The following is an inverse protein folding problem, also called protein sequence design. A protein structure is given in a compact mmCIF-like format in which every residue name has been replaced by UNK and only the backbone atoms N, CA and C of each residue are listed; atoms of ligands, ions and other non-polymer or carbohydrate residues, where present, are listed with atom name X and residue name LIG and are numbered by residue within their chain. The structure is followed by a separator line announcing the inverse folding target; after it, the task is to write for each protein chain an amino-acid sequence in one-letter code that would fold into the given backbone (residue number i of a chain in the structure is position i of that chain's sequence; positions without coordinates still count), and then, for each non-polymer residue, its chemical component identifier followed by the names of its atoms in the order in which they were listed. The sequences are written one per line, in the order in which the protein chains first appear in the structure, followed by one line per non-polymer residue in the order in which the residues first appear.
data_IF_979563003088
#
_entry.id   IF_979563003088
#
_cell.length_a   1.000
_cell.length_b   1.000
_cell.length_c   1.000
_cell.angle_alpha   90.00
_cell.angle_beta   90.00
_cell.angle_gamma   90.00
#
_symmetry.space_group_name_H-M   'P 1'
#
loop_
_entity.id
_entity.type
_entity.pdbx_description
1 polymer ?
#
# COMPACT_ATOMS: atom_id res chain seq x y z
N UNK A 1 -8.51 -50.86 -25.61
CA UNK A 1 -8.58 -49.75 -24.31
C UNK A 1 -8.12 -48.10 -25.29
N UNK A 2 -8.92 -47.34 -25.14
CA UNK A 2 -8.73 -45.81 -25.66
C UNK A 2 -8.25 -45.27 -24.47
N UNK A 3 -7.18 -44.94 -25.42
CA UNK A 3 -6.47 -43.89 -24.51
C UNK A 3 -6.92 -42.54 -24.79
N UNK A 4 -7.46 -41.79 -23.89
CA UNK A 4 -8.01 -40.30 -24.20
C UNK A 4 -6.86 -39.70 -23.57
N UNK A 5 -5.89 -39.18 -24.80
CA UNK A 5 -5.22 -38.13 -24.90
C UNK A 5 -5.63 -36.85 -24.54
N UNK A 6 -5.41 -36.13 -23.12
CA UNK A 6 -5.71 -34.94 -22.29
C UNK A 6 -4.62 -34.38 -23.00
N UNK A 7 -4.71 -33.29 -23.31
CA UNK A 7 -3.88 -32.00 -23.58
C UNK A 7 -3.79 -31.22 -21.73
N UNK A 8 -2.61 -30.59 -21.75
CA UNK A 8 -2.44 -30.55 -20.24
C UNK A 8 -1.90 -28.83 -20.18
N UNK A 9 -3.18 -28.49 -19.49
CA UNK A 9 -2.26 -26.89 -19.51
C UNK A 9 -1.47 -26.28 -17.98
N UNK A 10 -0.30 -25.69 -18.12
CA UNK A 10 0.46 -26.07 -16.51
C UNK A 10 0.03 -24.62 -15.93
N UNK A 11 -0.57 -24.21 -14.73
CA UNK A 11 -1.32 -22.77 -14.52
C UNK A 11 -0.11 -21.98 -13.74
N UNK A 12 1.08 -22.89 -13.42
CA UNK A 12 2.42 -21.88 -13.03
C UNK A 12 2.93 -21.04 -14.20
N UNK A 13 2.42 -21.75 -15.27
CA UNK A 13 2.96 -21.33 -16.66
C UNK A 13 2.34 -19.94 -16.92
N UNK A 14 0.43 -20.07 -16.66
CA UNK A 14 -0.31 -19.41 -17.52
C UNK A 14 -0.70 -18.59 -16.76
N UNK A 15 -0.37 -18.51 -15.56
CA UNK A 15 -0.90 -17.16 -14.28
C UNK A 15 0.27 -16.84 -13.57
N UNK A 16 0.02 -15.55 -13.08
CA UNK A 16 1.24 -15.26 -12.03
C UNK A 16 0.55 -15.29 -11.04
N UNK A 17 0.67 -15.41 -9.88
CA UNK A 17 -0.23 -14.90 -8.27
C UNK A 17 0.18 -13.69 -7.84
N UNK A 18 0.50 -12.51 -7.09
CA UNK A 18 0.55 -11.63 -6.63
C UNK A 18 -0.20 -11.23 -5.46
N UNK A 19 0.67 -10.96 -4.35
CA UNK A 19 -0.05 -10.24 -2.90
C UNK A 19 0.48 -8.44 -2.93
N UNK A 20 -0.51 -7.85 -2.99
CA UNK A 20 -0.88 -6.45 -2.85
C UNK A 20 -1.32 -5.79 -1.38
N UNK A 21 -1.03 -4.44 -1.03
CA UNK A 21 -1.74 -3.89 -0.38
C UNK A 21 -0.44 -3.91 0.95
N UNK A 22 -0.83 -4.09 2.25
CA UNK A 22 -0.07 -4.08 3.50
C UNK A 22 -0.09 -5.10 4.35
N UNK A 23 0.52 -4.90 5.45
CA UNK A 23 0.43 -5.80 6.56
C UNK A 23 -0.95 -5.80 7.59
N UNK A 24 -2.12 -5.43 7.43
CA UNK A 24 -3.31 -5.23 7.58
C UNK A 24 -4.46 -5.20 6.31
N UNK A 25 -4.15 -5.12 5.16
CA UNK A 25 -4.97 -4.77 4.02
C UNK A 25 -4.66 -5.95 3.13
N UNK A 26 -3.33 -6.75 2.91
CA UNK A 26 -3.29 -7.44 2.17
C UNK A 26 -4.15 -8.34 1.40
N UNK A 27 -3.91 -8.39 -0.19
CA UNK A 27 -4.77 -9.55 -1.06
C UNK A 27 -3.95 -10.18 -1.62
N UNK A 28 -4.39 -11.56 -2.23
CA UNK A 28 -3.71 -12.55 -3.04
C UNK A 28 -5.00 -12.02 -4.20
N UNK A 29 -4.00 -11.55 -5.41
CA UNK A 29 -4.96 -12.16 -6.85
C UNK A 29 -4.29 -12.88 -7.68
N UNK A 30 -4.66 -12.81 -9.02
CA UNK A 30 -4.04 -13.91 -9.90
C UNK A 30 -4.10 -12.73 -11.22
N UNK A 31 -2.98 -12.96 -12.21
CA UNK A 31 -3.44 -12.14 -13.38
C UNK A 31 -2.84 -13.76 -14.96
N UNK A 32 -2.96 -13.01 -16.11
CA UNK A 32 -3.07 -14.13 -16.83
C UNK A 32 -1.06 -13.90 -17.30
N UNK A 33 -0.20 -14.40 -17.45
CA UNK A 33 1.33 -14.40 -18.12
C UNK A 33 1.02 -13.72 -19.71
N UNK A 34 0.72 -12.61 -19.73
CA UNK A 34 0.35 -12.30 -21.20
C UNK A 34 1.60 -12.78 -22.26
N UNK A 35 2.68 -13.32 -21.89
CA UNK A 35 3.65 -13.86 -22.94
C UNK A 35 3.27 -15.26 -23.08
N UNK A 36 2.35 -15.54 -22.45
CA UNK A 36 2.26 -17.40 -22.38
C UNK A 36 1.21 -17.34 -23.01
N UNK A 37 0.36 -16.15 -23.07
CA UNK A 37 -1.11 -16.27 -23.62
C UNK A 37 -0.65 -15.96 -25.37
N UNK A 38 -0.26 -15.06 -25.39
CA UNK A 38 0.33 -14.43 -26.80
C UNK A 38 0.93 -15.77 -27.91
N UNK A 39 2.21 -15.82 -27.27
CA UNK A 39 2.39 -17.06 -27.86
C UNK A 39 1.76 -18.56 -28.16
N UNK A 40 0.18 -18.98 -27.34
CA UNK A 40 -0.24 -20.01 -27.21
C UNK A 40 -1.07 -19.65 -27.99
N UNK A 41 -1.67 -17.67 -28.19
CA UNK A 41 -2.78 -17.39 -29.52
C UNK A 41 -2.07 -17.60 -30.70
N UNK A 42 -0.87 -17.14 -30.64
CA UNK A 42 -0.08 -17.28 -32.45
C UNK A 42 -0.08 -18.68 -33.03
N UNK A 43 -0.09 -20.18 -31.84
CA UNK A 43 0.00 -21.38 -32.59
C UNK A 43 -1.52 -22.06 -32.62
N UNK A 44 -2.39 -21.21 -32.00
CA UNK A 44 -3.80 -21.96 -32.27
C UNK A 44 -4.16 -21.32 -33.56
N UNK A 45 -3.45 -20.39 -34.67
CA UNK A 45 -4.10 -20.58 -36.13
C UNK A 45 -3.65 -21.53 -36.47
N UNK A 46 -2.83 -22.53 -36.10
CA UNK A 46 -1.93 -23.43 -37.27
C UNK A 46 -2.87 -24.91 -36.36
N UNK A 47 -2.85 -25.25 -34.79
CA UNK A 47 -2.87 -26.54 -34.35
C UNK A 47 -4.28 -26.29 -33.44
N UNK A 48 -4.58 -27.07 -33.39
CA UNK A 48 -6.24 -27.31 -32.64
C UNK A 48 -6.12 -27.48 -31.16
N UNK A 49 -4.64 -28.17 -30.65
CA UNK A 49 -4.46 -28.13 -29.52
C UNK A 49 -4.17 -26.90 -28.92
N UNK A 50 -3.80 -26.56 -29.51
CA UNK A 50 -3.89 -24.74 -28.91
C UNK A 50 -5.28 -23.79 -28.95
N UNK A 51 -5.90 -24.27 -29.86
CA UNK A 51 -7.29 -23.30 -30.11
C UNK A 51 -8.34 -23.76 -29.14
N UNK A 52 -8.11 -25.25 -28.49
CA UNK A 52 -8.90 -25.47 -27.58
C UNK A 52 -7.96 -24.83 -26.26
N UNK A 53 -6.94 -24.61 -26.09
CA UNK A 53 -5.97 -24.13 -24.89
C UNK A 53 -6.36 -22.81 -24.67
N UNK A 54 -6.72 -22.03 -25.75
CA UNK A 54 -6.92 -20.32 -25.91
C UNK A 54 -8.55 -20.32 -25.48
N UNK A 55 -9.59 -21.29 -25.37
CA UNK A 55 -10.66 -21.38 -25.66
C UNK A 55 -10.87 -21.70 -23.94
N UNK A 56 -10.23 -22.62 -23.66
CA UNK A 56 -10.49 -23.15 -21.93
C UNK A 56 -9.72 -21.44 -21.05
N UNK A 57 -8.74 -20.77 -21.71
CA UNK A 57 -8.13 -19.56 -21.15
C UNK A 57 -8.76 -18.83 -20.53
N UNK A 58 -9.91 -18.87 -21.87
CA UNK A 58 -10.65 -17.25 -21.97
C UNK A 58 -11.90 -17.86 -21.58
N UNK A 59 -12.78 -19.02 -21.51
CA UNK A 59 -13.92 -19.39 -20.59
C UNK A 59 -13.91 -19.86 -19.63
N UNK A 60 -12.73 -20.68 -18.75
CA UNK A 60 -12.53 -21.09 -18.21
C UNK A 60 -13.03 -21.26 -16.90
N UNK A 61 -13.84 -19.56 -16.42
CA UNK A 61 -13.70 -19.11 -15.18
C UNK A 61 -13.10 -19.34 -14.06
N UNK A 62 -11.61 -19.05 -14.58
CA UNK A 62 -10.35 -19.18 -13.77
C UNK A 62 -10.79 -18.22 -12.59
N UNK A 63 -10.27 -18.68 -11.39
CA UNK A 63 -10.34 -17.91 -9.85
C UNK A 63 -9.74 -18.67 -9.15
N UNK A 64 -9.45 -18.27 -7.76
CA UNK A 64 -8.44 -18.72 -6.50
C UNK A 64 -9.03 -18.52 -5.36
N UNK A 65 -9.02 -19.94 -4.76
CA UNK A 65 -9.50 -19.89 -3.17
C UNK A 65 -8.04 -19.63 -2.20
N UNK A 66 -8.45 -19.03 -1.41
CA UNK A 66 -7.41 -18.85 -0.57
C UNK A 66 -7.95 -18.39 1.31
N UNK A 67 -6.96 -18.56 1.99
CA UNK A 67 -7.85 -18.21 3.34
C UNK A 67 -7.81 -16.75 3.27
N UNK A 68 -8.78 -16.15 3.20
CA UNK A 68 -9.28 -14.43 3.25
C UNK A 68 -9.10 -13.74 4.50
N UNK A 69 -9.80 -14.95 5.38
CA UNK A 69 -9.87 -14.17 7.00
C UNK A 69 -8.26 -13.86 7.26
N UNK A 70 -7.32 -14.32 6.83
CA UNK A 70 -6.21 -14.22 7.74
C UNK A 70 -5.45 -13.15 7.22
N UNK A 71 -4.89 -12.37 8.26
CA UNK A 71 -3.84 -11.02 8.25
C UNK A 71 -2.64 -12.09 7.90
N UNK A 72 -1.98 -11.41 6.50
CA UNK A 72 -1.22 -11.99 6.05
C UNK A 72 0.35 -10.66 6.96
N UNK A 73 1.37 -11.73 7.03
CA UNK A 73 3.01 -11.27 7.37
C UNK A 73 3.96 -11.94 6.78
N UNK A 74 5.16 -11.03 6.69
CA UNK A 74 6.24 -11.44 5.78
C UNK A 74 6.66 -13.02 6.84
N UNK A 75 7.31 -13.79 5.92
CA UNK A 75 7.25 -15.04 5.93
C UNK A 75 6.05 -16.49 6.15
N UNK A 76 4.73 -15.88 6.24
CA UNK A 76 3.95 -16.59 5.75
C UNK A 76 3.98 -17.72 4.70
N UNK A 77 3.62 -18.47 4.13
CA UNK A 77 3.38 -19.27 3.37
C UNK A 77 2.21 -19.86 3.30
N UNK A 78 1.13 -19.53 2.24
CA UNK A 78 -0.01 -19.39 1.72
C UNK A 78 -0.62 -20.80 0.82
N UNK A 79 -1.14 -21.27 0.77
CA UNK A 79 -1.67 -22.06 -0.43
C UNK A 79 -2.97 -21.42 -1.00
N UNK A 80 -2.52 -20.99 -2.29
CA UNK A 80 -3.73 -20.79 -3.50
C UNK A 80 -4.42 -21.77 -4.73
N UNK A 81 -5.64 -22.26 -4.02
CA UNK A 81 -5.94 -23.03 -5.11
C UNK A 81 -6.83 -22.58 -6.09
N UNK A 82 -6.54 -22.66 -7.63
CA UNK A 82 -7.18 -22.15 -8.55
C UNK A 82 -8.38 -23.03 -8.95
N UNK A 83 -9.31 -21.85 -9.00
CA UNK A 83 -10.93 -22.73 -9.67
C UNK A 83 -10.89 -22.68 -10.82
N UNK A 84 -11.58 -23.11 -11.60
CA UNK A 84 -12.16 -23.08 -12.74
C UNK A 84 -13.46 -24.32 -13.45
N UNK A 85 -14.05 -24.15 -14.23
CA UNK A 85 -14.84 -24.38 -14.76
C UNK A 85 -14.89 -25.82 -15.33
N UNK A 86 -15.01 -26.70 -14.72
CA UNK A 86 -14.70 -28.11 -14.46
C UNK A 86 -15.42 -29.53 -16.06
N UNK A 87 -16.62 -28.66 -16.53
CA UNK A 87 -17.55 -29.03 -17.45
C UNK A 87 -16.11 -28.60 -18.86
N UNK A 88 -16.29 -27.55 -18.72
CA UNK A 88 -15.50 -27.29 -19.61
C UNK A 88 -14.30 -27.71 -20.38
N UNK A 89 -13.33 -27.64 -18.92
CA UNK A 89 -12.27 -28.73 -19.07
C UNK A 89 -11.93 -30.16 -19.92
N UNK A 90 -13.24 -30.88 -19.06
CA UNK A 90 -13.77 -32.20 -19.60
C UNK A 90 -14.27 -31.99 -21.12
N UNK A 91 -15.04 -30.93 -21.59
CA UNK A 91 -15.46 -30.72 -22.91
C UNK A 91 -14.52 -31.18 -23.98
N UNK A 92 -13.19 -30.32 -23.56
CA UNK A 92 -12.50 -29.62 -24.17
C UNK A 92 -10.81 -30.54 -24.38
N UNK A 93 -11.19 -31.74 -23.28
CA UNK A 93 -10.40 -32.83 -23.45
C UNK A 93 -9.03 -32.06 -22.61
N UNK A 94 -8.93 -31.43 -21.63
CA UNK A 94 -8.09 -30.76 -20.95
C UNK A 94 -7.62 -30.87 -19.84
N UNK A 95 -6.70 -31.52 -18.90
CA UNK A 95 -5.97 -31.62 -17.70
C UNK A 95 -5.43 -30.57 -16.89
N UNK A 96 -5.72 -29.52 -16.62
CA UNK A 96 -5.45 -28.55 -16.03
C UNK A 96 -3.97 -29.03 -14.76
N UNK A 97 -2.87 -28.91 -14.32
CA UNK A 97 -1.68 -28.88 -13.46
C UNK A 97 -1.54 -27.79 -12.89
N UNK A 98 -0.57 -28.01 -11.84
CA UNK A 98 -0.30 -27.20 -10.93
C UNK A 98 -1.36 -26.30 -10.43
N UNK A 99 -2.55 -26.33 -10.22
CA UNK A 99 -3.52 -26.01 -10.13
C UNK A 99 -3.65 -25.31 -8.41
N UNK A 100 -2.41 -25.78 -7.51
CA UNK A 100 -2.38 -25.53 -5.81
C UNK A 100 -0.71 -24.64 -6.16
N UNK A 101 -0.77 -23.95 -5.67
CA UNK A 101 0.27 -22.69 -5.63
C UNK A 101 0.59 -22.31 -4.43
N UNK A 102 1.87 -22.59 -3.25
CA UNK A 102 2.18 -21.95 -2.45
C UNK A 102 3.49 -20.82 -2.65
N UNK A 103 2.45 -19.75 -2.33
CA UNK A 103 3.43 -18.45 -2.23
C UNK A 103 3.75 -18.38 -0.59
N UNK A 104 4.84 -18.01 -0.72
CA UNK A 104 5.55 -17.16 0.52
C UNK A 104 4.88 -15.50 0.41
N UNK A 105 5.02 -14.61 1.66
CA UNK A 105 4.96 -13.93 1.15
C UNK A 105 5.90 -12.88 2.01
N UNK A 106 6.76 -12.18 1.08
CA UNK A 106 7.46 -11.39 1.38
C UNK A 106 7.81 -9.83 1.06
N UNK A 107 8.72 -8.94 1.95
CA UNK A 107 8.38 -7.68 1.41
C UNK A 107 7.17 -6.94 1.53
N UNK A 108 5.92 -7.40 2.07
CA UNK A 108 4.80 -6.58 2.23
C UNK A 108 5.13 -5.55 3.26
N UNK A 109 4.92 -4.38 3.08
CA UNK A 109 4.78 -3.14 3.62
C UNK A 109 4.11 -3.18 5.01
N UNK A 110 4.92 -2.39 6.17
CA UNK A 110 4.02 -2.66 7.21
C UNK A 110 3.77 -0.71 7.79
N UNK A 111 2.50 -0.98 8.32
CA UNK A 111 2.00 -0.14 8.94
C UNK A 111 3.01 0.65 10.72
N UNK A 112 3.11 1.25 10.57
CA UNK A 112 3.91 2.03 12.03
C UNK A 112 2.71 1.94 12.65
N UNK A 113 3.74 1.20 14.04
CA UNK A 113 2.55 1.13 15.25
C UNK A 113 3.82 2.08 16.63
N UNK A 114 5.45 1.69 15.89
CA UNK A 114 6.12 2.55 16.91
C UNK A 114 7.19 3.26 16.54
N UNK A 115 7.59 4.25 17.35
CA UNK A 115 8.81 5.27 16.83
C UNK A 115 9.72 4.49 16.59
N UNK A 116 9.94 3.82 16.99
CA UNK A 116 11.66 2.79 16.75
C UNK A 116 11.40 1.77 15.79
N UNK A 117 10.21 1.46 14.76
CA UNK A 117 10.53 0.73 13.89
C UNK A 117 10.59 1.65 12.75
N UNK A 118 10.36 2.82 13.05
CA UNK A 118 10.87 3.61 11.98
C UNK A 118 11.53 4.62 11.61
N UNK A 119 13.16 3.73 11.23
CA UNK A 119 14.48 4.12 10.88
C UNK A 119 14.35 6.05 10.35
N UNK A 120 15.31 6.47 11.32
CA UNK A 120 15.76 8.16 11.20
C UNK A 120 14.20 8.76 11.28
N UNK A 121 13.30 8.28 11.98
CA UNK A 121 11.91 9.21 12.41
C UNK A 121 11.96 10.62 12.25
N UNK A 122 12.52 11.21 13.23
CA UNK A 122 13.52 12.64 13.69
C UNK A 122 13.65 13.40 12.47
N UNK A 123 14.98 12.74 11.87
CA UNK A 123 14.95 13.28 10.37
C UNK A 123 14.17 13.43 9.47
N UNK A 124 13.58 12.46 9.45
CA UNK A 124 12.88 12.55 8.22
C UNK A 124 11.48 13.56 8.71
N UNK A 125 11.09 13.66 9.31
CA UNK A 125 9.62 14.77 10.03
C UNK A 125 10.45 15.92 9.82
N UNK A 126 11.33 16.17 10.34
CA UNK A 126 12.37 17.48 10.52
C UNK A 126 12.60 17.94 8.67
N UNK A 127 12.76 17.00 7.78
CA UNK A 127 13.32 17.13 6.38
C UNK A 127 12.01 17.48 5.80
N UNK A 128 10.56 16.37 6.32
CA UNK A 128 9.41 16.77 5.80
C UNK A 128 8.77 18.65 5.46
N UNK A 129 9.30 19.18 7.25
CA UNK A 129 8.79 20.14 7.58
C UNK A 129 9.46 21.59 6.71
N UNK A 130 10.81 21.15 6.48
CA UNK A 130 11.26 22.25 5.98
C UNK A 130 11.36 22.03 4.01
N UNK A 131 10.90 20.50 3.78
CA UNK A 131 10.69 21.11 2.16
C UNK A 131 9.09 21.68 2.46
N UNK A 132 7.97 21.04 3.01
CA UNK A 132 6.65 21.88 2.91
C UNK A 132 7.07 23.18 3.12
N UNK A 133 7.77 23.82 3.78
CA UNK A 133 8.40 25.66 3.50
C UNK A 133 8.53 25.70 2.39
N UNK A 134 9.67 25.39 1.91
CA UNK A 134 10.59 25.29 0.89
C UNK A 134 9.41 25.33 -0.69
N UNK A 135 8.47 24.19 -1.02
CA UNK A 135 7.44 23.68 -1.91
C UNK A 135 6.10 24.84 -1.90
N UNK A 136 5.87 25.44 -1.07
CA UNK A 136 5.00 26.32 -0.68
C UNK A 136 5.28 27.81 -1.27
N UNK A 137 6.66 28.01 -2.19
CA UNK A 137 7.38 29.15 -2.82
C UNK A 137 7.16 28.83 -4.05
N UNK A 138 7.00 27.92 -5.10
CA UNK A 138 6.92 27.37 -6.36
C UNK A 138 5.12 27.58 -6.77
N UNK A 139 4.17 27.46 -5.89
CA UNK A 139 2.90 27.59 -5.91
C UNK A 139 1.76 28.67 -5.63
N UNK A 140 2.13 30.04 -5.71
CA UNK A 140 1.31 30.78 -4.62
C UNK A 140 0.08 31.50 -5.27
N UNK A 141 -0.31 30.74 -6.76
CA UNK A 141 -1.61 30.77 -7.18
C UNK A 141 -2.55 29.88 -6.57
N UNK A 142 -2.45 28.67 -6.08
CA UNK A 142 -2.92 27.11 -5.27
C UNK A 142 -3.64 27.20 -3.86
N UNK A 143 -2.80 28.22 -2.97
CA UNK A 143 -3.21 28.42 -1.57
C UNK A 143 -3.68 29.85 -1.39
N UNK A 144 -4.60 29.85 -0.81
CA UNK A 144 -5.55 31.24 -0.39
C UNK A 144 -4.79 31.40 1.04
N UNK A 145 -3.58 31.17 1.33
CA UNK A 145 -2.47 32.11 2.12
C UNK A 145 -2.22 32.95 1.69
N UNK A 146 -1.65 33.91 2.65
CA UNK A 146 -1.28 34.97 2.37
C UNK A 146 -0.12 34.44 3.36
N UNK A 147 0.98 33.97 2.24
CA UNK A 147 2.42 33.91 2.35
C UNK A 147 2.65 33.21 3.89
N UNK A 148 3.20 31.50 3.45
CA UNK A 148 3.57 30.19 4.58
C UNK A 148 5.35 30.99 4.55
N UNK A 149 5.83 31.43 3.15
CA UNK A 149 7.38 32.25 3.58
C UNK A 149 7.39 32.90 5.05
N UNK A 150 6.38 33.32 5.99
CA UNK A 150 6.39 34.20 7.62
C UNK A 150 6.35 32.73 8.62
N UNK A 151 6.74 31.81 8.23
CA UNK A 151 6.33 30.74 8.88
C UNK A 151 7.75 29.95 8.94
N UNK A 152 7.96 29.67 10.12
CA UNK A 152 9.28 28.62 10.64
C UNK A 152 9.01 27.23 11.21
N UNK A 153 9.65 26.38 10.77
CA UNK A 153 9.30 24.87 11.83
C UNK A 153 9.58 25.01 12.51
N UNK A 154 8.81 24.57 13.84
CA UNK A 154 9.36 24.64 15.53
C UNK A 154 9.78 23.11 15.18
N UNK A 155 10.56 22.90 16.41
CA UNK A 155 11.58 21.78 16.44
C UNK A 155 11.05 20.69 16.82
N UNK A 156 9.87 21.20 17.72
CA UNK A 156 9.02 20.12 18.87
C UNK A 156 7.98 19.24 17.74
N UNK A 157 8.35 17.64 17.70
CA UNK A 157 7.18 17.08 16.31
C UNK A 157 6.96 15.61 17.76
N UNK A 158 5.10 15.78 18.40
CA UNK A 158 5.09 14.86 18.95
C UNK A 158 4.56 13.86 18.44
N UNK A 159 3.72 12.69 19.23
CA UNK A 159 3.54 11.33 18.66
C UNK A 159 2.92 10.34 19.57
N UNK A 160 1.63 10.03 18.89
CA UNK A 160 0.73 8.83 19.62
C UNK A 160 0.71 7.86 18.93
N UNK A 161 -0.23 6.84 19.14
CA UNK A 161 -1.00 5.92 18.91
C UNK A 161 -2.12 6.32 18.34
N UNK A 162 -3.03 6.40 17.08
CA UNK A 162 -4.55 6.04 16.93
C UNK A 162 -5.51 5.24 17.88
N UNK A 163 -7.02 5.44 17.74
CA UNK A 163 -7.43 4.01 18.16
C UNK A 163 -7.01 2.85 17.53
N UNK A 164 -6.47 2.66 15.94
CA UNK A 164 -6.43 1.93 15.39
C UNK A 164 -5.25 0.98 15.61
N UNK A 165 -4.08 1.71 16.91
CA UNK A 165 -2.85 1.57 17.63
C UNK A 165 -2.08 1.74 16.44
N UNK A 166 -1.86 2.78 14.87
CA UNK A 166 -1.28 3.33 14.45
C UNK A 166 0.07 4.47 15.07
N UNK A 167 0.52 4.77 14.65
CA UNK A 167 1.53 5.70 14.99
C UNK A 167 0.79 7.05 14.12
N UNK A 168 0.71 7.66 14.99
CA UNK A 168 0.28 9.37 14.93
C UNK A 168 1.43 10.01 14.90
N UNK A 169 2.08 11.02 14.08
CA UNK A 169 2.90 12.15 14.58
C UNK A 169 2.39 13.72 14.31
N UNK A 170 2.30 14.51 14.89
CA UNK A 170 2.02 15.98 14.99
C UNK A 170 3.22 17.28 15.04
N UNK A 171 3.61 17.82 14.18
CA UNK A 171 4.66 18.98 14.11
C UNK A 171 4.15 20.14 13.44
N UNK A 172 4.80 21.23 13.89
CA UNK A 172 4.05 22.76 13.68
C UNK A 172 4.89 23.48 12.86
N UNK A 173 4.32 24.54 12.50
CA UNK A 173 4.84 25.98 12.08
C UNK A 173 4.38 26.92 12.69
N UNK A 174 5.49 28.08 13.17
CA UNK A 174 4.76 29.58 13.57
C UNK A 174 5.13 30.75 12.85
N UNK A 175 4.74 31.70 12.94
CA UNK A 175 4.46 32.50 11.86
C UNK A 175 5.61 33.56 12.51
N UNK A 176 6.44 34.20 11.78
CA UNK A 176 7.42 35.24 12.74
C UNK A 176 7.09 36.53 12.45
N UNK A 177 6.06 36.72 12.08
CA UNK A 177 5.09 38.14 12.49
C UNK A 177 3.97 38.36 13.00
N UNK A 178 4.28 38.95 14.16
CA UNK A 178 3.41 38.97 15.19
C UNK A 178 1.91 38.66 15.26
N UNK A 179 1.24 38.24 15.82
CA UNK A 179 0.02 37.55 15.57
C UNK A 179 -0.18 36.23 15.82
N UNK A 180 0.83 35.37 16.52
CA UNK A 180 0.93 33.95 17.37
C UNK A 180 -0.18 33.44 16.65
N UNK A 181 0.12 32.72 15.42
CA UNK A 181 -0.86 31.23 15.12
C UNK A 181 0.21 30.11 14.55
N UNK A 182 -0.16 29.35 15.31
CA UNK A 182 0.51 28.19 14.98
C UNK A 182 -0.17 26.84 14.40
N UNK A 183 0.14 26.83 13.31
CA UNK A 183 -0.55 25.34 12.61
C UNK A 183 0.10 24.26 13.00
N UNK A 184 -0.49 22.82 12.95
CA UNK A 184 -0.24 21.69 13.43
C UNK A 184 -0.68 20.70 12.28
N UNK A 185 0.74 20.57 11.89
CA UNK A 185 0.34 19.25 10.79
C UNK A 185 0.46 18.19 11.42
N UNK A 186 -0.87 17.05 11.22
CA UNK A 186 -0.66 15.41 11.42
C UNK A 186 -0.46 15.05 10.36
N UNK A 187 1.00 13.76 10.68
CA UNK A 187 1.15 12.77 9.38
C UNK A 187 0.34 11.00 9.77
N UNK A 188 -0.35 10.50 9.41
CA UNK A 188 -0.64 9.15 9.82
C UNK A 188 0.02 8.37 8.62
N UNK A 189 -0.77 7.39 9.20
CA UNK A 189 -1.27 5.89 7.89
C UNK A 189 0.81 5.90 6.91
N UNK A 190 1.43 6.10 8.55
CA UNK A 190 3.17 5.60 7.94
C UNK A 190 2.90 4.36 7.78
N UNK A 191 3.61 3.96 6.22
CA UNK A 191 3.49 2.70 5.60
C UNK A 191 5.33 2.25 5.40
N UNK A 192 5.67 1.45 6.06
CA UNK A 192 7.24 1.50 6.09
C UNK A 192 7.54 0.07 4.99
N UNK A 193 8.71 0.61 4.51
CA UNK A 193 9.22 -1.65 3.91
C UNK A 193 10.04 -2.06 4.70
N UNK A 194 10.14 -3.51 4.30
CA UNK A 194 10.67 -4.00 5.40
C UNK A 194 12.40 -3.61 5.95
N UNK A 195 12.95 -2.18 5.90
CA UNK A 195 14.41 -2.22 6.25
C UNK A 195 13.73 -0.82 7.14
N UNK A 196 12.35 -0.83 7.28
CA UNK A 196 11.43 0.60 8.51
C UNK A 196 11.67 1.78 7.81
N UNK A 197 12.33 1.81 6.56
CA UNK A 197 12.18 3.32 5.49
C UNK A 197 10.56 3.47 5.32
N UNK A 198 10.48 4.73 5.57
CA UNK A 198 8.82 5.33 4.94
C UNK A 198 8.55 5.22 3.59
N UNK A 199 8.03 4.93 3.11
CA UNK A 199 7.37 4.84 1.82
C UNK A 199 6.10 5.27 1.30
N UNK A 200 5.33 5.79 1.84
CA UNK A 200 4.28 6.48 2.28
C UNK A 200 3.69 6.98 3.51
N UNK A 201 3.03 8.28 3.36
CA UNK A 201 2.20 8.39 4.71
C UNK A 201 0.83 9.38 4.49
N UNK A 202 0.03 9.55 5.08
CA UNK A 202 -0.95 10.79 4.51
C UNK A 202 -0.32 11.99 5.96
N UNK A 203 -0.90 12.75 5.63
CA UNK A 203 -1.40 14.13 6.03
C UNK A 203 -2.27 15.16 6.00
N UNK A 204 -2.40 16.12 6.48
CA UNK A 204 -3.60 17.31 6.71
C UNK A 204 -3.72 17.63 5.09
N UNK A 205 -4.11 17.17 3.98
CA UNK A 205 -4.48 17.75 2.69
C UNK A 205 -4.58 18.95 2.83
N UNK A 206 -3.51 19.99 1.58
CA UNK A 206 -3.60 21.49 2.09
C UNK A 206 -4.53 22.55 1.60
N UNK A 207 -5.72 22.13 0.85
CA UNK A 207 -6.37 23.00 -0.01
C UNK A 207 -7.33 24.35 1.03
N UNK A 208 -7.47 24.04 2.78
CA UNK A 208 -7.33 25.32 3.08
C UNK A 208 -6.89 25.29 4.53
N UNK A 209 -6.45 26.81 4.92
CA UNK A 209 -5.91 27.09 5.94
C UNK A 209 -6.67 27.01 7.20
N UNK A 210 -8.43 27.27 7.03
CA UNK A 210 -9.31 26.31 8.18
C UNK A 210 -8.91 25.29 8.10
N UNK A 211 -8.51 24.32 7.99
CA UNK A 211 -8.89 23.03 8.38
C UNK A 211 -7.82 22.52 9.15
N UNK A 212 -6.93 23.53 9.30
CA UNK A 212 -5.42 23.32 10.72
C UNK A 212 -5.94 23.54 11.88
N UNK A 213 -5.79 22.73 12.64
CA UNK A 213 -5.37 22.93 14.31
C UNK A 213 -4.56 23.76 14.45
N UNK A 214 -5.02 25.08 15.12
CA UNK A 214 -4.67 26.43 15.38
C UNK A 214 -4.13 26.66 17.13
N UNK A 215 -3.09 27.01 17.64
CA UNK A 215 -2.56 27.19 18.74
C UNK A 215 -2.01 28.70 18.66
N UNK A 216 -1.94 29.33 20.10
CA UNK A 216 -1.05 31.11 19.83
C UNK A 216 -0.04 30.87 20.47
N UNK A 217 0.52 29.51 21.19
CA UNK A 217 1.93 29.62 21.85
C UNK A 217 2.31 28.31 22.04
N UNK A 218 3.53 27.73 21.99
CA UNK A 218 4.18 26.67 22.48
C UNK A 218 3.92 26.10 24.11
N UNK A 219 3.24 27.51 25.50
CA UNK A 219 2.33 26.68 26.19
C UNK A 219 1.51 26.01 25.91
N UNK A 220 0.49 26.38 25.28
CA UNK A 220 -1.17 25.78 24.91
C UNK A 220 -0.48 24.29 24.00
N UNK A 221 0.40 24.83 22.77
CA UNK A 221 0.75 23.28 22.36
C UNK A 221 1.30 22.26 22.93
N UNK A 222 1.84 22.26 24.19
CA UNK A 222 2.41 21.45 25.40
C UNK A 222 1.17 20.91 26.02
N UNK A 223 0.53 21.93 26.33
CA UNK A 223 -0.77 21.26 27.45
C UNK A 223 -1.71 20.45 26.74
N UNK A 224 -2.28 21.06 25.00
CA UNK A 224 -2.70 20.27 24.21
C UNK A 224 -2.37 19.20 24.17
N UNK A 225 -1.52 18.77 23.61
CA UNK A 225 -0.33 17.57 23.46
C UNK A 225 -0.28 16.33 24.56
N UNK A 226 -0.06 16.89 25.45
CA UNK A 226 -0.34 15.94 26.99
C UNK A 226 -1.37 16.14 27.12
N UNK A 227 -2.73 16.38 26.93
CA UNK A 227 -3.98 16.06 27.36
C UNK A 227 -4.44 15.03 25.97
N UNK A 228 -3.97 15.46 25.21
CA UNK A 228 -4.22 14.73 24.07
C UNK A 228 -3.73 13.00 24.00
N UNK A 229 -2.86 12.41 25.27
CA UNK A 229 -1.90 11.48 24.97
C UNK A 229 -0.68 11.85 24.11
N UNK A 230 -0.37 12.79 23.05
CA UNK A 230 0.74 12.92 22.84
C UNK A 230 1.96 12.69 23.49
N UNK A 231 3.28 12.46 22.83
CA UNK A 231 4.59 12.40 23.49
C UNK A 231 5.12 12.90 22.55
N UNK A 232 6.65 13.89 23.35
CA UNK A 232 7.58 14.37 22.81
C UNK A 232 8.33 13.13 21.96
N UNK A 233 8.77 13.51 20.58
CA UNK A 233 9.44 12.84 19.98
C UNK A 233 11.48 13.21 20.38
N UNK A 234 11.69 13.09 21.12
CA UNK A 234 13.50 13.26 21.50
C UNK A 234 14.46 12.89 20.54
#
# INVERSE_FOLDING_TARGET
MNYIFLDNIDFSKAYAVRVTGDSENASISWETKYDYYFKLKEEANNNKKAQKEIEFLDNGEISIDYPKDKQFKNGDTVTVNFTYNKDLAKKLKIRPKNTKVKIKIENLPKIAKEVNEVKNLKAFITKLSQARLEHTYDNMAFYNVVDLSTYSALPNIYYKKDDSGHLTLKYFYGSVSAGEEILAVTVKNIILDKNGNIISYDDNNLNDKNNYEKYYSIPEIEAAMNSEGYMLLN
#
